data_IF_081309333695
#
_entry.id   IF_081309333695
#
_cell.length_a   1.000
_cell.length_b   1.000
_cell.length_c   1.000
_cell.angle_alpha   90.00
_cell.angle_beta   90.00
_cell.angle_gamma   90.00
#
_symmetry.space_group_name_H-M   'P 1'
#
loop_
_entity.id
_entity.type
_entity.pdbx_description
1 polymer ?
#
# COMPACT_ATOMS: atom_id res chain seq x y z
N UNK A 1 11.58 -13.07 -17.60
CA UNK A 1 11.39 -11.90 -17.14
C UNK A 1 12.78 -11.57 -16.58
N UNK A 2 13.75 -12.03 -16.22
CA UNK A 2 15.22 -11.20 -16.40
C UNK A 2 15.53 -10.58 -17.84
N UNK A 3 15.67 -10.88 -18.64
CA UNK A 3 15.26 -10.72 -20.30
C UNK A 3 14.81 -9.28 -20.44
N UNK A 4 13.39 -9.02 -19.99
CA UNK A 4 13.05 -7.52 -19.74
C UNK A 4 13.92 -6.96 -18.71
N UNK A 5 14.34 -6.87 -17.44
CA UNK A 5 15.14 -6.00 -17.33
C UNK A 5 16.45 -5.55 -17.91
N UNK A 6 16.89 -6.52 -18.36
CA UNK A 6 17.86 -6.41 -19.16
C UNK A 6 17.93 -5.48 -20.43
N UNK A 7 17.04 -5.46 -21.09
CA UNK A 7 16.33 -4.49 -22.17
C UNK A 7 16.54 -3.40 -21.86
N UNK A 8 16.01 -2.75 -20.74
CA UNK A 8 16.01 -1.40 -20.24
C UNK A 8 17.65 -0.84 -19.46
N UNK A 9 18.44 -1.72 -19.58
CA UNK A 9 19.32 -1.37 -18.76
C UNK A 9 20.16 -0.55 -20.10
N UNK A 10 20.74 0.48 -20.06
CA UNK A 10 21.72 1.38 -20.95
C UNK A 10 23.11 0.59 -21.21
N UNK A 11 24.02 0.15 -20.39
CA UNK A 11 25.21 -0.86 -20.92
C UNK A 11 25.35 -2.13 -20.28
N UNK A 12 25.94 -2.73 -20.89
CA UNK A 12 26.19 -3.94 -21.09
C UNK A 12 26.86 -4.83 -19.74
N UNK A 13 27.62 -3.64 -19.54
CA UNK A 13 28.44 -3.55 -18.16
C UNK A 13 28.09 -4.03 -16.51
N UNK A 14 26.53 -3.71 -16.86
CA UNK A 14 25.43 -3.10 -15.79
C UNK A 14 24.67 -4.16 -15.84
N UNK A 15 24.70 -5.06 -17.08
CA UNK A 15 24.08 -6.32 -16.84
C UNK A 15 24.13 -7.45 -15.81
N UNK A 16 25.68 -7.94 -15.94
CA UNK A 16 25.94 -8.85 -15.02
C UNK A 16 25.80 -8.59 -13.74
N UNK A 17 26.09 -7.22 -12.98
CA UNK A 17 26.20 -6.48 -11.95
C UNK A 17 24.39 -6.16 -11.29
N UNK A 18 23.58 -6.18 -12.56
CA UNK A 18 22.34 -6.40 -12.11
C UNK A 18 21.68 -7.62 -11.68
N UNK A 19 22.10 -8.20 -12.67
CA UNK A 19 22.18 -10.14 -12.40
C UNK A 19 22.13 -10.63 -11.21
N UNK A 20 23.43 -10.11 -10.65
CA UNK A 20 23.69 -10.21 -9.53
C UNK A 20 22.99 -10.07 -8.29
N UNK A 21 22.46 -8.44 -8.37
CA UNK A 21 21.63 -7.65 -7.34
C UNK A 21 20.37 -8.67 -7.66
N UNK A 22 19.48 -8.95 -8.70
CA UNK A 22 18.35 -9.50 -8.84
C UNK A 22 18.36 -10.98 -8.03
N UNK A 23 19.56 -11.94 -8.28
CA UNK A 23 19.88 -13.32 -7.73
C UNK A 23 19.98 -13.15 -6.43
N UNK A 24 20.73 -12.15 -5.45
CA UNK A 24 20.77 -11.98 -4.28
C UNK A 24 19.61 -11.56 -3.57
N UNK A 25 18.95 -10.37 -4.06
CA UNK A 25 17.72 -9.62 -3.36
C UNK A 25 16.42 -10.72 -3.66
N UNK A 26 16.05 -10.86 -4.81
CA UNK A 26 14.70 -11.21 -5.28
C UNK A 26 13.97 -11.99 -4.45
N UNK A 27 14.91 -12.62 -3.36
CA UNK A 27 13.83 -13.52 -2.43
C UNK A 27 13.71 -12.73 -1.17
N UNK A 28 14.78 -11.26 -0.84
CA UNK A 28 14.48 -10.58 0.18
C UNK A 28 13.33 -9.41 -0.52
N UNK A 29 12.70 -8.95 -1.38
CA UNK A 29 11.99 -8.48 -2.10
C UNK A 29 10.71 -8.81 -2.34
N UNK A 30 10.23 -10.55 -2.43
CA UNK A 30 9.75 -11.47 -2.82
C UNK A 30 9.01 -11.34 -1.47
N UNK A 31 9.81 -11.59 -0.35
CA UNK A 31 9.23 -12.05 1.14
C UNK A 31 9.03 -11.00 1.60
N UNK A 32 9.47 -9.93 1.47
CA UNK A 32 8.91 -8.50 1.83
C UNK A 32 7.69 -8.44 1.43
N UNK A 33 7.28 -7.80 0.08
CA UNK A 33 5.87 -8.10 -0.45
C UNK A 33 4.63 -8.71 0.05
N UNK A 34 5.17 -10.45 -0.14
CA UNK A 34 4.44 -11.39 0.19
C UNK A 34 3.55 -11.36 1.80
N UNK A 35 4.76 -10.94 3.15
CA UNK A 35 4.25 -10.95 4.14
C UNK A 35 2.91 -9.43 4.35
N UNK A 36 3.44 -8.66 3.45
CA UNK A 36 2.28 -7.58 3.15
C UNK A 36 0.92 -7.43 2.22
N UNK A 37 0.89 -8.55 1.26
CA UNK A 37 0.55 -9.10 0.39
C UNK A 37 -0.69 -9.93 0.81
N UNK A 38 -0.16 -10.95 1.26
CA UNK A 38 -0.68 -12.41 1.47
C UNK A 38 -0.75 -13.02 0.29
N UNK A 39 -1.26 -12.67 -0.64
CA UNK A 39 -0.68 -13.15 -2.03
C UNK A 39 -0.05 -13.09 -2.86
N UNK A 40 0.45 -15.03 -3.60
CA UNK A 40 1.92 -15.17 -4.28
C UNK A 40 1.82 -14.06 -5.74
N UNK A 41 0.59 -13.63 -6.30
CA UNK A 41 0.63 -13.24 -7.68
C UNK A 41 1.13 -12.20 -7.10
N UNK A 42 0.23 -11.12 -6.26
CA UNK A 42 0.61 -10.07 -6.11
C UNK A 42 1.89 -9.73 -5.87
N UNK A 43 2.63 -10.53 -4.31
CA UNK A 43 3.76 -10.38 -3.89
C UNK A 43 4.65 -10.95 -5.39
N UNK A 44 4.77 -10.98 -6.57
CA UNK A 44 5.37 -11.26 -7.53
C UNK A 44 5.15 -10.24 -8.54
N UNK A 45 4.58 -9.66 -8.62
CA UNK A 45 4.11 -8.19 -9.00
C UNK A 45 4.71 -7.04 -8.45
N UNK A 46 4.30 -7.02 -7.59
CA UNK A 46 5.55 -6.08 -6.53
C UNK A 46 6.58 -6.16 -6.91
N UNK A 47 7.52 -7.63 -7.12
CA UNK A 47 8.98 -7.90 -6.88
C UNK A 47 9.18 -7.22 -8.27
N UNK A 48 8.31 -7.99 -9.34
CA UNK A 48 8.47 -7.53 -10.83
C UNK A 48 8.71 -5.74 -11.09
N UNK A 49 7.87 -5.11 -10.30
CA UNK A 49 7.88 -3.56 -10.54
C UNK A 49 9.11 -2.44 -9.33
N UNK A 50 9.40 -3.57 -8.60
CA UNK A 50 10.74 -3.08 -8.04
C UNK A 50 12.01 -3.36 -8.95
N UNK A 51 11.95 -4.48 -8.80
CA UNK A 51 13.20 -4.44 -10.15
C UNK A 51 12.89 -3.69 -11.51
N UNK A 52 11.85 -3.62 -11.92
CA UNK A 52 11.93 -2.52 -12.79
C UNK A 52 12.57 -1.29 -12.82
N UNK A 53 11.82 -1.15 -11.53
CA UNK A 53 11.99 0.62 -11.49
C UNK A 53 14.05 0.85 -10.85
N UNK A 54 14.62 -0.58 -10.62
CA UNK A 54 15.94 -0.20 -10.24
C UNK A 54 16.46 -0.79 -11.51
N UNK A 55 16.46 -1.49 -12.28
CA UNK A 55 17.10 -1.45 -13.73
C UNK A 55 17.12 -0.54 -14.47
N UNK A 56 15.88 0.68 -14.32
CA UNK A 56 15.85 1.91 -14.68
C UNK A 56 16.41 2.91 -14.37
N UNK A 57 16.83 2.69 -13.13
CA UNK A 57 17.83 3.48 -12.64
C UNK A 57 18.87 3.12 -11.83
N UNK A 58 19.68 2.10 -12.10
CA UNK A 58 20.77 1.62 -12.01
C UNK A 58 21.92 2.21 -11.61
N UNK A 59 22.18 2.98 -12.77
CA UNK A 59 22.98 3.91 -12.42
C UNK A 59 22.91 4.95 -11.81
N UNK A 60 22.34 5.18 -11.07
CA UNK A 60 21.97 6.28 -9.99
C UNK A 60 22.02 5.79 -8.33
N UNK A 61 22.31 4.40 -7.97
CA UNK A 61 21.82 3.31 -7.24
C UNK A 61 23.00 3.32 -6.40
N UNK A 62 23.88 3.52 -5.16
CA UNK A 62 24.84 2.95 -4.62
C UNK A 62 24.66 1.60 -4.03
N UNK A 63 25.52 0.45 -4.84
CA UNK A 63 25.67 -0.92 -4.53
C UNK A 63 26.80 -1.57 -3.70
N UNK A 64 27.58 -0.42 -3.46
CA UNK A 64 28.81 -0.70 -2.49
C UNK A 64 28.72 -1.30 -1.20
N UNK A 65 27.78 -0.95 -0.36
CA UNK A 65 27.25 -1.33 1.26
C UNK A 65 26.23 -2.44 0.55
N UNK A 66 26.14 -3.54 0.82
CA UNK A 66 24.80 -4.35 0.97
C UNK A 66 23.92 -4.16 1.78
N UNK A 67 23.86 -3.50 2.99
CA UNK A 67 22.99 -3.62 4.15
C UNK A 67 22.47 -2.14 3.49
N UNK A 68 23.22 -1.00 3.15
CA UNK A 68 22.14 -0.18 2.33
C UNK A 68 21.20 -0.68 1.47
N UNK A 69 21.59 -1.24 0.61
CA UNK A 69 21.35 -1.35 -0.46
C UNK A 69 20.12 -2.64 0.02
N UNK A 70 20.24 -3.67 0.71
CA UNK A 70 19.40 -4.48 1.37
C UNK A 70 17.57 -3.32 2.29
N UNK A 71 18.48 -2.27 2.82
CA UNK A 71 17.38 -1.83 3.33
C UNK A 71 16.35 -0.75 2.20
N UNK A 72 17.38 -0.14 1.44
CA UNK A 72 16.54 0.82 0.02
C UNK A 72 15.43 -0.64 -0.68
N UNK A 73 16.00 -2.10 -0.96
CA UNK A 73 15.01 -2.69 -1.73
C UNK A 73 13.96 -3.30 -0.89
N UNK A 74 14.21 -3.03 0.28
CA UNK A 74 13.25 -3.51 1.53
C UNK A 74 11.91 -1.94 1.55
N UNK A 75 12.56 -1.01 1.44
CA UNK A 75 11.56 0.31 1.52
C UNK A 75 11.21 0.17 0.91
N UNK A 76 11.66 0.16 -0.68
CA UNK A 76 10.83 0.30 -2.16
C UNK A 76 10.13 -0.80 -2.19
N UNK A 77 10.25 -1.71 -1.79
CA UNK A 77 9.22 -3.55 -1.64
C UNK A 77 7.87 -3.03 -1.20
N UNK A 78 7.77 -2.06 0.29
CA UNK A 78 7.16 -2.08 1.27
C UNK A 78 6.41 -0.78 0.86
N UNK A 79 7.00 0.44 0.24
CA UNK A 79 6.07 1.12 -0.12
C UNK A 79 4.96 0.77 -1.45
N UNK A 80 5.56 0.55 -2.36
CA UNK A 80 4.82 -0.53 -3.44
C UNK A 80 3.63 -1.72 -3.17
N UNK A 81 4.07 -2.28 -1.74
CA UNK A 81 2.89 -3.02 -1.39
C UNK A 81 1.62 -2.47 -1.15
N UNK A 82 2.11 -1.66 0.20
CA UNK A 82 0.93 -0.72 0.31
C UNK A 82 0.21 0.26 -0.71
N UNK A 83 0.66 0.97 -1.63
CA UNK A 83 0.54 1.33 -2.89
C UNK A 83 -0.26 0.48 -3.59
N UNK A 84 -0.28 -0.72 -3.73
CA UNK A 84 -0.94 -1.84 -4.29
C UNK A 84 -2.20 -2.28 -3.69
N UNK A 85 -2.40 -1.93 -1.96
CA UNK A 85 -3.00 -2.25 -1.53
C UNK A 85 -4.77 -1.21 -1.45
N UNK A 86 -3.83 -0.23 -1.12
CA UNK A 86 -4.57 0.96 -1.22
C UNK A 86 -5.85 1.31 -2.65
N UNK A 87 -4.79 1.00 -3.71
CA UNK A 87 -5.62 1.06 -4.97
C UNK A 87 -6.84 0.20 -5.07
N UNK A 88 -6.52 -1.25 -4.33
CA UNK A 88 -6.97 -1.99 -4.53
C UNK A 88 -8.17 -2.21 -3.72
N UNK A 89 -8.21 -1.63 -2.65
CA UNK A 89 -9.55 -1.14 -1.85
C UNK A 89 -10.00 0.24 -2.06
N UNK A 90 -9.71 0.98 -2.82
CA UNK A 90 -10.25 1.89 -4.03
C UNK A 90 -11.14 1.06 -4.94
N UNK A 91 -10.20 0.54 -5.51
CA UNK A 91 -11.60 -0.54 -6.66
C UNK A 91 -12.84 -0.95 -5.87
N UNK A 92 -12.20 -1.56 -4.71
CA UNK A 92 -13.45 -2.47 -4.39
C UNK A 92 -14.39 -1.34 -3.76
N UNK A 93 -14.39 -0.29 -3.24
CA UNK A 93 -15.53 0.79 -2.91
C UNK A 93 -16.27 1.18 -4.00
N UNK A 94 -15.59 1.35 -5.24
CA UNK A 94 -16.18 1.63 -6.59
C UNK A 94 -16.97 1.18 -7.29
N UNK A 95 -17.05 -0.17 -7.19
CA UNK A 95 -18.19 -1.56 -7.62
C UNK A 95 -19.61 -2.20 -6.60
N UNK A 96 -19.13 -0.92 -5.52
CA UNK A 96 -20.61 -1.64 -4.88
C UNK A 96 -21.69 -0.74 -5.66
N UNK A 97 -22.91 -1.41 -6.38
CA UNK A 97 -23.89 -1.23 -7.04
C UNK A 97 -24.78 -0.54 -6.23
N UNK A 98 -25.20 1.03 -6.44
CA UNK A 98 -26.22 1.36 -6.00
C UNK A 98 -27.28 0.68 -5.89
N UNK A 99 -27.54 0.05 -4.49
CA UNK A 99 -28.38 -0.64 -4.19
C UNK A 99 -30.34 0.31 -4.57
N UNK A 100 -31.06 0.09 -5.87
CA UNK A 100 -32.11 0.65 -6.37
C UNK A 100 -32.82 1.09 -4.29
N UNK A 101 -32.74 1.70 -4.46
CA UNK A 101 -33.35 2.39 -2.89
C UNK A 101 -35.37 1.96 -3.03
N UNK A 102 -35.00 0.66 -3.00
CA UNK A 102 -36.36 0.43 -3.08
C UNK A 102 -37.34 -0.43 -1.49
N UNK A 103 -36.68 0.50 -0.70
CA UNK A 103 -37.47 0.23 0.37
C UNK A 103 -38.67 1.40 0.56
N UNK A 104 -40.04 1.33 0.11
CA UNK A 104 -40.50 2.54 0.66
C UNK A 104 -40.23 2.71 1.95
N UNK A 105 -39.62 4.15 1.88
CA UNK A 105 -39.72 4.92 2.92
C UNK A 105 -40.96 5.42 3.41
N UNK A 106 -41.67 4.42 4.64
CA UNK A 106 -42.49 4.85 4.77
C UNK A 106 -42.59 6.49 5.32
N UNK A 107 -43.36 7.22 4.43
CA UNK A 107 -43.65 8.40 4.87
C UNK A 107 -44.10 8.98 6.38
N UNK A 108 -45.06 8.11 6.80
CA UNK A 108 -45.67 8.52 8.17
C UNK A 108 -45.46 7.37 9.33
N UNK A 109 -43.80 7.31 9.51
CA UNK A 109 -43.92 6.61 10.57
C UNK A 109 -43.33 7.92 11.46
N UNK A 110 -44.26 8.43 12.25
CA UNK A 110 -43.56 9.68 12.99
C UNK A 110 -42.12 8.77 14.51
N UNK A 111 -41.37 9.30 13.92
CA UNK A 111 -39.98 9.35 14.81
C UNK A 111 -40.68 10.33 16.12
N UNK A 112 -40.77 9.80 16.75
CA UNK A 112 -41.10 10.45 18.26
C UNK A 112 -39.70 11.33 18.44
N UNK A 113 -39.52 13.01 19.19
CA UNK A 113 -38.33 13.20 19.18
C UNK A 113 -38.47 13.06 20.79
N UNK A 114 -38.63 12.36 21.06
CA UNK A 114 -38.50 11.51 22.52
C UNK A 114 -37.60 10.69 22.59
N UNK A 115 -37.54 9.72 21.33
CA UNK A 115 -36.27 8.82 20.54
C UNK A 115 -35.23 9.63 20.45
N UNK A 116 -35.30 10.44 19.87
CA UNK A 116 -33.95 11.36 18.94
C UNK A 116 -33.59 11.66 20.07
N UNK A 117 -34.30 12.57 20.53
CA UNK A 117 -33.62 13.00 22.94
C UNK A 117 -32.89 12.63 23.38
N UNK A 118 -33.42 10.78 23.15
CA UNK A 118 -33.00 9.83 24.28
C UNK A 118 -31.50 9.39 23.82
N UNK A 119 -31.54 9.09 22.77
CA UNK A 119 -30.44 8.88 21.59
C UNK A 119 -29.14 9.52 21.45
N UNK A 120 -29.77 10.60 21.89
CA UNK A 120 -28.56 12.27 21.59
C UNK A 120 -27.71 12.14 22.77
N UNK A 121 -28.80 11.85 24.07
CA UNK A 121 -27.62 11.69 25.56
C UNK A 121 -27.32 10.69 25.63
N UNK A 122 -27.74 9.45 25.16
CA UNK A 122 -26.80 8.62 25.10
C UNK A 122 -25.79 8.33 24.99
N UNK A 123 -25.54 8.55 23.60
CA UNK A 123 -24.13 9.48 23.01
C UNK A 123 -23.38 10.61 23.25
N UNK A 124 -24.24 11.27 24.11
CA UNK A 124 -23.12 12.45 24.74
C UNK A 124 -22.73 11.38 26.07
N UNK A 125 -23.20 10.35 26.89
CA UNK A 125 -22.59 9.75 28.13
C UNK A 125 -21.85 8.85 27.42
N UNK A 126 -21.63 8.31 26.25
CA UNK A 126 -20.18 7.45 26.03
C UNK A 126 -19.01 8.37 25.33
N UNK A 127 -19.28 9.63 25.38
CA UNK A 127 -18.49 10.68 24.97
C UNK A 127 -16.80 10.95 26.14
N UNK A 128 -16.56 9.93 27.27
CA UNK A 128 -14.93 10.23 27.60
C UNK A 128 -13.77 9.15 27.40
N UNK A 129 -14.04 8.87 26.47
CA UNK A 129 -13.13 7.70 25.84
C UNK A 129 -12.38 7.89 24.16
N UNK A 130 -13.35 8.38 23.82
CA UNK A 130 -12.84 8.71 21.58
C UNK A 130 -12.01 9.80 21.63
N UNK A 131 -11.87 11.02 23.01
CA UNK A 131 -11.61 12.11 22.38
C UNK A 131 -9.58 12.35 23.13
N UNK A 132 -9.38 11.47 23.47
CA UNK A 132 -8.03 11.05 23.95
C UNK A 132 -7.01 9.94 22.67
N UNK A 133 -8.09 9.49 22.01
CA UNK A 133 -6.92 8.97 20.80
C UNK A 133 -7.03 9.88 19.50
N UNK A 134 -7.20 10.70 18.95
CA UNK A 134 -7.10 12.15 17.95
C UNK A 134 -5.67 11.60 17.92
N UNK A 135 -4.87 10.96 17.26
CA UNK A 135 -3.51 10.72 16.88
C UNK A 135 -3.48 11.79 15.47
N UNK A 136 -3.45 13.19 15.81
CA UNK A 136 -3.24 14.26 14.79
C UNK A 136 -1.37 13.88 14.38
N UNK A 137 -1.00 12.63 14.66
CA UNK A 137 0.57 12.99 14.38
C UNK A 137 1.41 11.46 13.31
N UNK A 138 0.35 11.20 12.53
CA UNK A 138 0.92 10.13 11.36
C UNK A 138 0.44 10.57 10.11
N UNK A 139 0.36 11.92 9.81
CA UNK A 139 0.24 12.07 8.32
C UNK A 139 1.36 13.18 8.03
N UNK A 140 2.37 12.90 8.00
CA UNK A 140 3.78 13.74 7.09
C UNK A 140 5.25 13.17 7.02
N UNK A 141 5.47 12.43 7.71
CA UNK A 141 6.76 12.35 8.10
C UNK A 141 7.58 10.56 6.90
N UNK A 142 6.90 10.09 6.10
CA UNK A 142 7.17 9.10 5.09
C UNK A 142 6.84 9.35 3.80
N UNK A 143 6.71 10.19 3.42
CA UNK A 143 6.62 10.85 1.76
C UNK A 143 7.86 11.22 1.19
N UNK A 144 8.70 12.03 2.15
CA UNK A 144 9.89 12.61 1.58
C UNK A 144 11.29 12.05 2.50
N UNK A 145 11.62 11.28 1.64
CA UNK A 145 13.49 10.81 1.42
C UNK A 145 13.85 9.92 0.40
N UNK A 146 13.55 10.88 -0.41
CA UNK A 146 14.61 10.51 -1.97
C UNK A 146 15.72 11.63 -1.22
#
# INVERSE_FOLDING_TARGET
MLSLYLAVLDDQSSEEQFIDVYNTYKRLVYHTAYKIMGDSYLAEDVLQEVFLYVAKNFSKIHRENCHELAAYLVSCSRSRAYDMLRKRREELLEEIPDAPDGTPVPDDAAVSTDNIQHLTELIRQMKPMYDATGSDDMCNCCICMV
#
